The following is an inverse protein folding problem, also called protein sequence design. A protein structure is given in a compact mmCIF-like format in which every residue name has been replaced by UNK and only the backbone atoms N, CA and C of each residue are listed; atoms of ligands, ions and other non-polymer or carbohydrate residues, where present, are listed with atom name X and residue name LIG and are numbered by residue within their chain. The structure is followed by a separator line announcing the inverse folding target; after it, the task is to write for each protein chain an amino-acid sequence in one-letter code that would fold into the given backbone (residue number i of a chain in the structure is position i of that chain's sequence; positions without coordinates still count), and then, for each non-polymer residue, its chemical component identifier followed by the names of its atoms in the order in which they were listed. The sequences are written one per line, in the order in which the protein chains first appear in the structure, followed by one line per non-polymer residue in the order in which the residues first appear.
data_IF_866838520037
#
_entry.id   IF_866838520037
#
_cell.length_a   1.000
_cell.length_b   1.000
_cell.length_c   1.000
_cell.angle_alpha   90.00
_cell.angle_beta   90.00
_cell.angle_gamma   90.00
#
_symmetry.space_group_name_H-M   'P 1'
#
loop_
_entity.id
_entity.type
_entity.pdbx_description
1 polymer ?
#
# COMPACT_ATOMS: atom_id res chain seq x y z
N UNK A 1 -17.07 -6.80 -7.37
CA UNK A 1 -17.17 -5.74 -5.62
C UNK A 1 -15.71 -6.13 -4.91
N UNK A 2 -15.22 -5.25 -4.60
CA UNK A 2 -13.76 -5.35 -3.58
C UNK A 2 -14.21 -5.81 -1.89
N UNK A 3 -13.82 -6.39 -1.00
CA UNK A 3 -13.74 -5.98 0.31
C UNK A 3 -12.57 -5.11 0.93
N UNK A 4 -12.22 -4.46 1.32
CA UNK A 4 -11.30 -3.95 2.44
C UNK A 4 -11.18 -4.21 3.67
N UNK A 5 -9.81 -5.09 4.96
CA UNK A 5 -9.86 -4.77 5.59
C UNK A 5 -8.91 -4.25 6.07
N UNK A 6 -9.18 -3.29 7.21
CA UNK A 6 -8.19 -2.56 7.62
C UNK A 6 -7.63 -3.05 8.97
N UNK A 7 -6.03 -3.45 8.79
CA UNK A 7 -5.42 -3.67 10.26
C UNK A 7 -5.23 -2.70 11.26
N UNK A 8 -5.15 -3.38 12.63
CA UNK A 8 -4.62 -2.43 13.89
C UNK A 8 -3.48 -1.54 13.32
N UNK A 9 -2.36 -2.33 12.84
CA UNK A 9 -0.93 -1.54 12.83
C UNK A 9 -1.05 -0.54 11.76
N UNK A 10 -2.00 -0.48 10.71
CA UNK A 10 -2.28 0.26 9.87
C UNK A 10 -2.06 0.06 8.11
N UNK A 11 -2.21 -1.64 8.27
CA UNK A 11 -2.04 -2.33 7.19
C UNK A 11 -3.30 -2.18 6.55
N UNK A 12 -3.34 -2.67 5.20
CA UNK A 12 -4.77 -2.97 4.72
C UNK A 12 -4.69 -4.34 3.82
N UNK A 13 -5.62 -5.08 3.94
CA UNK A 13 -5.44 -5.97 2.67
C UNK A 13 -7.17 -6.10 1.41
N UNK A 14 -6.66 -5.68 0.46
CA UNK A 14 -7.90 -5.84 -0.80
C UNK A 14 -8.42 -7.33 -1.65
N UNK A 15 -9.19 -7.69 -1.57
CA UNK A 15 -9.64 -8.62 -2.10
C UNK A 15 -8.88 -8.55 -3.52
N UNK A 16 -9.04 -7.39 -3.87
CA UNK A 16 -8.16 -7.68 -5.17
C UNK A 16 -6.72 -8.01 -5.54
N UNK A 17 -6.32 -8.31 -4.54
CA UNK A 17 -4.82 -8.56 -4.53
C UNK A 17 -3.89 -7.66 -5.01
N UNK A 18 -4.51 -6.36 -5.46
CA UNK A 18 -3.15 -6.09 -6.19
C UNK A 18 -1.59 -5.66 -5.59
N UNK A 19 -1.77 -5.19 -4.24
CA UNK A 19 -0.66 -5.24 -3.45
C UNK A 19 0.58 -6.81 -3.83
N UNK A 20 -0.36 -7.39 -3.66
CA UNK A 20 0.47 -8.81 -3.75
C UNK A 20 0.66 -9.32 -5.38
N UNK A 21 0.20 -8.71 -6.22
CA UNK A 21 0.67 -9.34 -7.66
C UNK A 21 0.82 -8.11 -8.34
N UNK A 22 1.05 -7.33 -7.87
CA UNK A 22 1.70 -5.31 -8.56
C UNK A 22 2.67 -4.47 -7.99
N UNK A 23 2.53 -5.21 -6.18
CA UNK A 23 3.57 -4.42 -5.13
C UNK A 23 2.94 -2.65 -5.12
N UNK A 24 1.65 -2.15 -5.17
CA UNK A 24 1.23 -1.26 -5.61
C UNK A 24 -0.25 -1.42 -4.82
N UNK A 25 -0.72 -0.07 -4.21
CA UNK A 25 -1.68 -0.16 -4.29
C UNK A 25 -2.68 -0.04 -4.57
N UNK A 26 -4.27 -0.72 -4.95
CA UNK A 26 -5.32 -0.58 -5.48
C UNK A 26 -5.85 0.94 -5.30
N UNK A 27 -7.15 0.77 -6.47
CA UNK A 27 -7.72 2.25 -6.81
C UNK A 27 -8.83 2.04 -5.64
N UNK A 28 -9.50 0.50 -5.00
CA UNK A 28 -10.36 0.15 -4.17
C UNK A 28 -10.05 1.41 -2.34
N UNK A 29 -8.65 0.99 -2.50
CA UNK A 29 -8.29 1.13 -1.26
C UNK A 29 -8.07 3.06 -0.84
N UNK A 30 -7.13 3.34 -1.80
CA UNK A 30 -7.58 4.80 -2.22
C UNK A 30 -9.22 5.56 -1.78
N UNK A 31 -10.10 4.90 -2.56
CA UNK A 31 -11.22 5.06 -2.17
C UNK A 31 -11.65 5.14 -0.97
N UNK A 32 -11.32 4.36 0.03
CA UNK A 32 -11.61 4.09 1.26
C UNK A 32 -11.00 5.21 2.15
N UNK A 33 -9.51 5.16 1.81
CA UNK A 33 -9.07 5.93 2.41
C UNK A 33 -9.31 7.58 2.76
N UNK A 34 -10.01 8.09 1.41
CA UNK A 34 -10.43 9.33 1.03
C UNK A 34 -11.37 9.39 1.89
N UNK A 35 -12.27 8.41 1.92
CA UNK A 35 -13.60 8.04 2.92
C UNK A 35 -13.78 7.81 3.93
N UNK A 36 -12.47 7.84 4.55
CA UNK A 36 -12.30 7.29 5.75
C UNK A 36 -11.31 7.54 6.95
N UNK A 37 -11.81 8.04 8.57
CA UNK A 37 -10.80 8.68 9.32
C UNK A 37 -10.06 7.74 10.26
N UNK A 38 -10.26 6.71 9.58
CA UNK A 38 -9.78 5.43 10.62
C UNK A 38 -8.94 4.79 9.09
N UNK A 39 -8.83 4.59 8.15
CA UNK A 39 -8.03 3.97 7.28
C UNK A 39 -6.10 4.93 7.41
N UNK A 40 -5.45 4.52 7.40
CA UNK A 40 -4.08 4.65 7.38
C UNK A 40 -3.14 4.16 6.17
N UNK A 41 -2.26 4.75 5.18
CA UNK A 41 -1.42 3.99 4.50
C UNK A 41 -0.33 4.15 5.11
N UNK A 42 0.14 3.41 5.48
CA UNK A 42 1.71 2.75 5.66
C UNK A 42 2.53 3.11 3.55
N UNK A 43 4.02 3.72 3.66
CA UNK A 43 4.12 3.72 2.25
C UNK A 43 4.50 2.36 2.31
N UNK A 44 5.35 1.71 3.27
CA UNK A 44 6.37 0.55 3.18
C UNK A 44 5.25 -1.14 3.06
N UNK A 45 4.53 -0.50 2.82
CA UNK A 45 3.36 -1.59 1.68
C UNK A 45 3.74 -1.69 0.21
N UNK A 46 4.22 -0.42 -0.36
CA UNK A 46 4.59 -0.23 -1.95
C UNK A 46 5.87 -1.12 -1.69
N UNK A 47 6.08 -2.02 -2.76
CA UNK A 47 7.29 -2.79 -3.08
C UNK A 47 8.52 -1.82 -3.68
N UNK A 48 9.81 -2.50 -3.64
CA UNK A 48 10.67 -1.68 -3.41
C UNK A 48 11.01 -1.33 -4.53
N UNK A 49 10.78 -1.64 -5.78
CA UNK A 49 11.05 -2.24 -7.00
C UNK A 49 9.89 -0.08 -7.76
N UNK A 50 8.83 0.09 -6.51
CA UNK A 50 8.36 1.21 -7.18
C UNK A 50 8.84 2.62 -6.36
N UNK A 51 10.13 2.47 -5.81
CA UNK A 51 10.50 3.62 -4.92
C UNK A 51 11.69 3.95 -6.31
N UNK A 52 12.28 5.34 -6.45
CA UNK A 52 12.83 5.75 -6.93
C UNK A 52 14.53 5.45 -6.21
N UNK A 53 15.37 4.48 -6.58
CA UNK A 53 16.10 4.30 -6.28
C UNK A 53 16.77 6.09 -5.42
N UNK A 54 17.20 5.45 -4.29
CA UNK A 54 18.17 6.62 -3.58
C UNK A 54 19.49 6.58 -4.85
N UNK A 55 19.60 7.62 -5.36
CA UNK A 55 20.76 7.64 -5.78
C UNK A 55 21.78 7.90 -4.18
N UNK A 56 21.70 6.84 -3.71
CA UNK A 56 23.19 6.19 -2.76
C UNK A 56 22.81 4.96 -1.85
N UNK A 57 23.31 4.11 -2.96
CA UNK A 57 24.37 2.88 -2.10
C UNK A 57 25.29 2.81 -2.84
N UNK A 58 25.66 3.88 -2.42
CA UNK A 58 27.30 3.80 -2.62
C UNK A 58 27.86 3.80 -0.99
N UNK A 59 27.76 2.91 -0.57
CA UNK A 59 28.82 3.34 0.86
C UNK A 59 28.64 1.79 1.88
N UNK A 60 29.36 0.90 0.72
CA UNK A 60 29.99 -0.52 1.33
C UNK A 60 31.22 -1.06 0.25
#
# INVERSE_FOLDING_TARGET
KHYIILLIDGGHLCTCLFIIHRGLVCAHFFHVIINSNVAKFNIGLIAKQWYKESIHDQEI
#
